data_IF_117978071634
#
_entry.id   IF_117978071634
#
_cell.length_a   1.000
_cell.length_b   1.000
_cell.length_c   1.000
_cell.angle_alpha   90.00
_cell.angle_beta   90.00
_cell.angle_gamma   90.00
#
_symmetry.space_group_name_H-M   'P 1'
#
loop_
_entity.id
_entity.type
_entity.pdbx_description
1 polymer ?
#
# COMPACT_ATOMS: atom_id res chain seq x y z
N UNK A 1 -27.86 26.83 -1.98
CA UNK A 1 -28.47 26.46 -0.42
C UNK A 1 -27.76 26.16 0.31
N UNK A 2 -27.29 27.34 1.04
CA UNK A 2 -25.85 26.79 1.81
C UNK A 2 -26.19 25.79 2.78
N UNK A 3 -25.67 24.41 2.56
CA UNK A 3 -24.87 23.71 3.87
C UNK A 3 -23.81 24.24 4.66
N UNK A 4 -23.51 24.83 6.04
CA UNK A 4 -22.13 25.31 6.48
C UNK A 4 -21.99 23.66 6.93
N UNK A 5 -20.64 23.88 5.49
CA UNK A 5 -19.32 22.53 5.89
C UNK A 5 -18.85 22.84 7.51
N UNK A 6 -19.59 21.74 8.52
CA UNK A 6 -19.49 21.91 10.02
C UNK A 6 -18.10 20.72 10.41
N UNK A 7 -17.17 21.17 10.89
CA UNK A 7 -16.00 20.07 11.58
C UNK A 7 -17.11 19.17 12.38
N UNK A 8 -16.92 17.95 12.29
CA UNK A 8 -17.70 16.94 13.18
C UNK A 8 -16.50 16.48 14.26
N UNK A 9 -17.05 16.04 15.31
CA UNK A 9 -16.04 15.55 15.98
C UNK A 9 -15.70 14.01 15.99
N UNK A 10 -14.51 13.67 15.79
CA UNK A 10 -13.95 12.24 15.29
C UNK A 10 -12.70 12.18 16.58
N UNK A 11 -13.20 11.42 17.82
CA UNK A 11 -12.56 11.15 19.32
C UNK A 11 -10.97 11.47 18.40
N UNK A 12 -10.30 11.72 19.12
CA UNK A 12 -10.36 13.28 20.22
C UNK A 12 -9.71 14.66 19.03
N UNK A 13 -9.86 14.48 18.06
CA UNK A 13 -10.05 15.35 16.93
C UNK A 13 -11.33 16.10 16.12
N UNK A 14 -10.99 16.29 15.28
CA UNK A 14 -11.90 17.19 14.05
C UNK A 14 -11.83 16.63 12.81
N UNK A 15 -13.09 16.55 12.18
CA UNK A 15 -12.70 16.07 10.87
C UNK A 15 -14.01 16.47 10.12
N UNK A 16 -13.24 16.91 8.90
CA UNK A 16 -14.24 17.89 7.74
C UNK A 16 -13.81 16.56 6.52
N UNK A 17 -15.29 17.03 6.31
CA UNK A 17 -15.84 15.91 5.29
C UNK A 17 -16.12 16.78 3.50
N UNK A 18 -15.06 16.88 2.75
CA UNK A 18 -15.08 17.44 0.92
C UNK A 18 -16.34 16.85 0.48
N UNK A 19 -16.56 15.34 0.29
CA UNK A 19 -17.56 14.87 0.31
C UNK A 19 -17.11 14.12 -1.39
N UNK A 20 -17.03 13.07 -1.51
CA UNK A 20 -16.77 11.96 -2.86
C UNK A 20 -17.55 12.49 -4.00
N UNK A 21 -18.65 12.72 -3.89
CA UNK A 21 -19.79 13.01 -4.68
C UNK A 21 -19.19 14.02 -5.38
N UNK A 22 -19.20 15.25 -4.82
CA UNK A 22 -19.00 16.78 -4.97
C UNK A 22 -17.10 16.77 -5.72
N UNK A 23 -16.24 16.08 -5.56
CA UNK A 23 -14.59 15.64 -5.54
C UNK A 23 -15.06 15.19 -6.96
N UNK A 24 -15.69 14.29 -7.22
CA UNK A 24 -16.22 13.41 -8.69
C UNK A 24 -17.00 14.26 -9.53
N UNK A 25 -17.46 15.68 -9.22
CA UNK A 25 -17.97 16.29 -10.05
C UNK A 25 -17.07 17.41 -10.39
N UNK A 26 -16.28 18.23 -9.16
CA UNK A 26 -15.49 18.60 -9.86
C UNK A 26 -14.16 18.36 -10.61
N UNK A 27 -14.45 17.13 -10.66
CA UNK A 27 -13.03 16.42 -11.54
C UNK A 27 -13.33 16.45 -13.14
N UNK A 28 -14.79 16.00 -12.91
CA UNK A 28 -15.64 16.58 -14.55
C UNK A 28 -15.93 17.88 -15.59
N UNK A 29 -16.15 18.99 -13.99
CA UNK A 29 -16.02 19.96 -14.85
C UNK A 29 -14.65 20.87 -15.24
N UNK A 30 -13.52 19.90 -14.87
CA UNK A 30 -12.35 20.59 -15.30
C UNK A 30 -11.56 19.72 -16.50
N UNK A 31 -11.66 18.40 -16.43
CA UNK A 31 -11.31 17.65 -17.26
C UNK A 31 -12.98 16.39 -18.21
N UNK A 32 -12.79 17.54 -19.34
CA UNK A 32 -13.27 16.63 -20.26
C UNK A 32 -14.15 15.14 -20.28
N UNK A 33 -15.43 15.21 -20.38
CA UNK A 33 -16.12 13.79 -20.99
C UNK A 33 -15.87 13.20 -21.63
N UNK A 34 -15.21 13.05 -22.62
CA UNK A 34 -15.88 11.83 -23.74
C UNK A 34 -15.83 10.38 -23.24
N UNK A 35 -17.00 10.04 -23.29
CA UNK A 35 -16.95 8.27 -23.17
C UNK A 35 -17.14 7.76 -22.03
N UNK A 36 -17.48 7.93 -20.86
CA UNK A 36 -17.27 7.43 -19.30
C UNK A 36 -18.43 6.24 -19.26
N UNK A 37 -18.43 4.90 -19.15
CA UNK A 37 -19.47 4.39 -18.82
C UNK A 37 -18.94 4.13 -17.30
N UNK A 38 -18.07 3.65 -16.76
CA UNK A 38 -17.79 3.84 -15.69
C UNK A 38 -16.26 4.50 -15.01
N UNK A 39 -17.12 5.41 -14.04
CA UNK A 39 -15.92 6.25 -13.20
C UNK A 39 -15.23 5.38 -12.17
N UNK A 40 -13.94 5.15 -12.31
CA UNK A 40 -13.36 4.15 -11.45
C UNK A 40 -12.61 4.87 -10.56
N UNK A 41 -12.60 5.04 -8.94
CA UNK A 41 -12.01 5.53 -8.03
C UNK A 41 -10.82 4.77 -7.24
N UNK A 42 -10.11 5.19 -6.88
CA UNK A 42 -8.77 4.48 -6.03
C UNK A 42 -8.83 5.78 -5.26
N UNK A 43 -9.32 5.03 -3.72
CA UNK A 43 -8.80 5.41 -2.76
C UNK A 43 -7.69 5.75 -1.99
N UNK A 44 -7.13 6.24 -1.44
CA UNK A 44 -6.10 6.48 -0.37
C UNK A 44 -5.99 6.95 1.02
N UNK A 45 -5.51 6.43 1.81
CA UNK A 45 -5.29 6.74 3.15
C UNK A 45 -4.31 6.54 4.24
N UNK A 46 -3.53 7.93 4.94
CA UNK A 46 -2.58 8.26 5.32
C UNK A 46 -2.34 8.65 6.51
N UNK A 47 -1.57 8.78 7.48
CA UNK A 47 -1.31 8.87 8.65
C UNK A 47 -0.10 9.60 8.67
N UNK A 48 -0.25 11.40 8.72
CA UNK A 48 0.85 11.87 8.34
C UNK A 48 0.95 12.87 9.93
N UNK A 49 2.77 13.08 9.96
CA UNK A 49 2.63 14.28 11.10
C UNK A 49 2.63 15.54 10.63
N UNK A 50 2.17 16.52 11.46
CA UNK A 50 1.94 18.00 10.32
C UNK A 50 3.42 18.56 10.75
N UNK A 51 3.85 18.72 12.15
CA UNK A 51 4.92 19.16 12.52
C UNK A 51 5.73 18.32 13.15
N UNK A 52 7.64 18.46 13.08
CA UNK A 52 8.33 17.87 13.76
C UNK A 52 8.36 17.96 14.75
N UNK A 53 8.08 18.91 15.47
CA UNK A 53 7.80 19.29 17.32
C UNK A 53 5.94 19.44 17.35
N UNK A 54 5.49 18.88 16.97
CA UNK A 54 4.00 19.01 17.12
C UNK A 54 3.21 17.47 17.37
N UNK A 55 2.39 17.06 18.10
CA UNK A 55 1.99 15.81 18.20
C UNK A 55 0.52 15.64 17.37
N UNK A 56 0.57 16.90 16.61
CA UNK A 56 -0.38 17.03 15.57
C UNK A 56 0.26 15.92 14.41
N UNK A 57 -1.38 15.69 13.92
CA UNK A 57 -1.07 14.41 13.01
C UNK A 57 -2.54 14.73 12.09
N UNK A 58 -2.27 14.59 10.80
CA UNK A 58 -3.42 14.57 9.48
C UNK A 58 -4.08 13.03 8.80
N UNK A 59 -5.18 12.92 9.39
CA UNK A 59 -5.48 11.71 7.99
C UNK A 59 -6.41 11.83 7.01
N UNK A 60 -5.85 12.50 5.89
CA UNK A 60 -6.70 12.23 4.91
C UNK A 60 -6.87 10.83 4.11
N UNK A 61 -8.26 11.79 3.89
CA UNK A 61 -8.81 10.63 2.93
C UNK A 61 -9.03 10.94 1.53
N UNK A 62 -7.97 10.64 0.59
CA UNK A 62 -7.77 10.98 -0.49
C UNK A 62 -8.34 10.06 -1.62
N UNK A 63 -8.77 10.81 -2.74
CA UNK A 63 -9.09 9.66 -3.83
C UNK A 63 -8.74 10.15 -5.42
N UNK A 64 -8.12 9.50 -6.63
CA UNK A 64 -7.94 9.72 -7.87
C UNK A 64 -8.61 8.98 -8.34
N UNK A 65 -9.30 9.56 -9.86
CA UNK A 65 -10.33 8.78 -10.60
C UNK A 65 -9.03 8.30 -11.61
N UNK A 66 -9.37 7.12 -12.43
CA UNK A 66 -8.34 6.02 -13.26
C UNK A 66 -8.75 6.93 -14.74
N UNK A 67 -7.81 7.19 -15.80
CA UNK A 67 -6.20 6.92 -15.40
C UNK A 67 -5.26 8.20 -14.74
N UNK A 68 -6.07 9.35 -14.03
CA UNK A 68 -5.45 10.68 -14.13
C UNK A 68 -5.31 10.48 -12.48
N UNK A 69 -4.30 9.74 -12.38
CA UNK A 69 -3.58 9.78 -11.05
C UNK A 69 -2.63 10.62 -10.39
N UNK A 70 -2.51 11.57 -10.98
CA UNK A 70 -1.85 12.72 -10.80
C UNK A 70 -3.03 13.61 -10.15
N UNK A 71 -3.78 13.93 -10.58
CA UNK A 71 -5.04 14.37 -9.93
C UNK A 71 -5.85 14.16 -8.99
N UNK A 72 -5.29 13.86 -8.05
CA UNK A 72 -5.61 13.55 -6.58
C UNK A 72 -6.39 14.22 -5.81
N UNK A 73 -7.77 14.16 -4.79
CA UNK A 73 -8.62 15.25 -4.49
C UNK A 73 -8.80 14.70 -3.01
N UNK A 74 -8.45 15.87 -1.83
CA UNK A 74 -9.32 15.40 -0.89
C UNK A 74 -10.70 14.72 -0.56
N UNK A 75 -11.12 13.74 -0.29
CA UNK A 75 -12.53 13.38 -0.02
C UNK A 75 -13.00 13.71 1.85
N UNK A 76 -12.03 13.32 2.45
CA UNK A 76 -12.02 13.92 3.94
C UNK A 76 -11.00 13.94 4.81
N UNK A 77 -10.68 15.04 5.69
CA UNK A 77 -9.17 15.24 6.66
C UNK A 77 -9.63 15.32 8.32
N UNK A 78 -8.99 14.14 8.43
CA UNK A 78 -9.33 14.03 10.32
C UNK A 78 -7.54 14.88 10.79
N UNK A 79 -7.93 15.56 11.73
CA UNK A 79 -6.97 16.09 12.03
C UNK A 79 -7.25 16.46 13.87
N UNK A 80 -5.65 16.29 14.35
CA UNK A 80 -5.69 15.82 15.87
C UNK A 80 -4.06 15.42 16.53
N UNK A 81 -4.42 15.86 17.55
CA UNK A 81 -3.25 15.50 18.50
C UNK A 81 -2.52 14.04 18.41
N UNK A 82 -3.63 13.40 17.97
CA UNK A 82 -3.62 11.78 18.24
C UNK A 82 -4.29 10.93 16.81
N UNK A 83 -3.85 10.12 16.43
CA UNK A 83 -4.57 9.24 15.73
C UNK A 83 -6.19 8.88 16.02
N UNK A 84 -7.23 8.98 15.24
CA UNK A 84 -8.52 8.48 15.88
C UNK A 84 -8.59 7.62 16.37
N UNK A 85 -9.48 7.49 17.34
CA UNK A 85 -9.59 6.28 18.33
C UNK A 85 -10.44 5.11 18.00
N UNK A 86 -11.21 5.61 16.91
CA UNK A 86 -11.95 4.51 15.96
C UNK A 86 -12.00 4.87 14.55
N UNK A 87 -11.82 4.01 13.91
CA UNK A 87 -11.36 3.90 12.51
C UNK A 87 -12.96 4.10 11.57
N UNK A 88 -13.94 3.34 12.27
CA UNK A 88 -15.17 3.51 12.02
C UNK A 88 -16.19 4.67 12.09
N UNK A 89 -16.15 5.49 12.76
CA UNK A 89 -16.17 6.80 13.10
C UNK A 89 -15.38 7.92 12.47
N UNK A 90 -14.17 7.31 12.28
CA UNK A 90 -12.86 8.28 10.80
C UNK A 90 -13.87 8.13 9.90
N UNK A 91 -14.32 7.16 9.34
CA UNK A 91 -14.76 6.60 7.87
C UNK A 91 -16.25 7.07 7.57
N UNK A 92 -17.22 6.75 8.82
CA UNK A 92 -18.62 6.85 8.44
C UNK A 92 -19.23 7.52 7.61
N UNK A 93 -18.72 8.98 7.35
CA UNK A 93 -19.67 10.26 6.56
C UNK A 93 -19.30 9.18 4.68
N UNK A 94 -17.60 9.15 5.05
CA UNK A 94 -17.01 8.81 3.87
C UNK A 94 -17.66 7.48 3.33
N UNK A 95 -18.08 6.30 4.02
CA UNK A 95 -18.57 5.70 3.61
C UNK A 95 -19.82 5.07 3.55
N UNK A 96 -21.05 6.39 4.30
CA UNK A 96 -22.32 6.54 3.92
C UNK A 96 -22.29 7.19 2.73
N UNK A 97 -21.85 7.70 2.16
CA UNK A 97 -21.83 8.36 0.91
C UNK A 97 -21.40 7.62 -0.31
N UNK A 98 -20.52 7.17 0.10
CA UNK A 98 -19.94 6.22 -1.08
C UNK A 98 -20.93 4.80 -1.09
N UNK A 99 -21.65 4.91 -0.64
CA UNK A 99 -22.13 3.31 -0.60
C UNK A 99 -23.58 3.86 -1.33
N UNK A 100 -23.77 5.29 -0.86
CA UNK A 100 -25.29 5.64 -1.91
C UNK A 100 -24.62 5.93 -3.62
N UNK A 101 -23.29 6.71 -3.68
CA UNK A 101 -22.81 6.32 -5.07
C UNK A 101 -22.68 5.19 -5.60
N UNK A 102 -22.27 3.91 -5.09
CA UNK A 102 -21.80 2.48 -5.47
C UNK A 102 -22.96 1.94 -6.03
N UNK A 103 -23.85 2.52 -5.28
CA UNK A 103 -25.73 1.93 -5.46
C UNK A 103 -26.52 2.47 -6.82
N UNK A 104 -26.03 3.61 -6.62
CA UNK A 104 -27.09 4.71 -7.54
C UNK A 104 -26.44 5.25 -8.91
N UNK A 105 -25.13 5.35 -8.48
CA UNK A 105 -24.14 6.26 -9.61
C UNK A 105 -24.15 7.44 -9.34
N UNK A 106 -23.81 8.45 -9.88
CA UNK A 106 -23.52 9.86 -10.04
C UNK A 106 -23.65 10.51 -11.21
N UNK A 107 -24.71 11.32 -11.48
CA UNK A 107 -25.35 12.28 -12.36
C UNK A 107 -24.09 12.98 -12.89
N UNK A 108 -23.39 13.25 -14.09
CA UNK A 108 -22.64 14.13 -14.98
C UNK A 108 -23.29 14.48 -16.10
N UNK A 109 -23.68 15.70 -16.12
CA UNK A 109 -24.12 16.20 -17.59
C UNK A 109 -25.49 15.88 -17.99
N UNK A 110 -26.17 15.59 -16.91
CA UNK A 110 -27.52 14.45 -17.46
C UNK A 110 -27.57 13.06 -18.02
N UNK A 111 -26.28 12.42 -17.60
CA UNK A 111 -26.19 11.19 -17.33
C UNK A 111 -25.70 10.02 -16.37
N UNK A 112 -26.57 9.64 -16.20
CA UNK A 112 -26.17 8.64 -14.45
C UNK A 112 -25.22 7.64 -14.89
N UNK A 113 -23.81 7.94 -14.59
CA UNK A 113 -22.88 7.00 -14.70
C UNK A 113 -22.58 6.19 -13.82
N UNK A 114 -21.59 5.15 -13.36
CA UNK A 114 -21.93 3.95 -12.44
C UNK A 114 -20.87 4.22 -12.14
N UNK A 115 -20.72 4.71 -10.90
CA UNK A 115 -19.49 4.63 -9.76
C UNK A 115 -18.34 3.44 -8.96
N UNK A 116 -17.49 2.77 -9.26
CA UNK A 116 -16.85 1.78 -8.48
C UNK A 116 -15.70 2.38 -7.92
N UNK A 117 -15.46 1.66 -6.81
CA UNK A 117 -13.70 1.86 -5.89
C UNK A 117 -13.17 0.36 -6.55
N UNK A 118 -12.16 1.41 -7.12
CA UNK A 118 -11.38 0.35 -8.29
C UNK A 118 -10.00 -0.17 -7.33
N UNK A 119 -9.93 0.06 -6.37
CA UNK A 119 -8.94 -0.23 -4.86
C UNK A 119 -8.62 0.74 -3.96
N UNK A 120 -8.21 0.42 -3.05
CA UNK A 120 -7.50 0.77 -1.68
C UNK A 120 -5.99 0.98 -1.57
N UNK A 121 -5.29 1.94 -2.01
CA UNK A 121 -3.36 2.56 -1.70
C UNK A 121 -3.58 2.61 -0.77
N UNK A 122 -2.66 1.86 0.07
CA UNK A 122 -2.63 2.53 1.82
C UNK A 122 -1.20 1.63 2.17
N UNK A 123 -0.70 2.68 3.04
CA UNK A 123 0.52 2.04 3.72
C UNK A 123 0.04 0.66 4.59
N UNK A 124 1.01 0.07 5.52
CA UNK A 124 0.39 -1.25 6.32
C UNK A 124 0.45 -1.03 7.37
N UNK A 125 0.33 0.42 8.23
CA UNK A 125 -0.14 0.79 9.54
C UNK A 125 -1.20 1.30 9.20
N UNK A 126 -1.79 2.10 8.01
CA UNK A 126 -3.03 2.51 8.09
C UNK A 126 -4.11 1.85 7.34
N UNK A 127 -3.51 0.99 6.60
CA UNK A 127 -4.46 -0.30 6.33
C UNK A 127 -4.94 -1.24 7.50
N UNK A 128 -3.87 -1.66 8.15
CA UNK A 128 -4.10 -2.62 9.59
C UNK A 128 -5.63 -1.75 10.67
N UNK A 129 -4.99 -0.38 10.74
CA UNK A 129 -5.86 0.57 11.34
C UNK A 129 -7.37 0.75 10.52
N UNK A 130 -7.56 0.95 9.34
CA UNK A 130 -9.03 1.27 8.65
C UNK A 130 -9.37 -0.50 8.56
N UNK A 131 -8.68 -1.46 8.48
CA UNK A 131 -9.25 -2.76 8.40
C UNK A 131 -9.42 -3.33 9.87
N UNK A 132 -9.19 -2.64 10.82
CA UNK A 132 -9.31 -3.26 12.01
C UNK A 132 -9.24 -4.77 12.29
N UNK A 133 -7.72 -4.61 11.87
CA UNK A 133 -6.71 -5.89 11.40
C UNK A 133 -5.19 -5.84 12.23
N UNK A 134 -4.74 -7.29 13.04
CA UNK A 134 -3.35 -6.97 13.51
C UNK A 134 -2.53 -6.20 12.31
N UNK A 135 -1.51 -4.87 12.98
CA UNK A 135 -0.46 -4.41 12.18
C UNK A 135 0.49 -5.45 11.69
N UNK A 136 1.50 -5.18 10.89
CA UNK A 136 2.65 -5.44 10.21
C UNK A 136 3.78 -6.47 10.78
N UNK A 137 3.57 -6.26 12.09
CA UNK A 137 4.40 -6.73 13.63
C UNK A 137 4.05 -7.66 14.41
N UNK A 138 2.61 -8.31 13.96
CA UNK A 138 2.09 -9.02 14.77
C UNK A 138 2.25 -10.54 14.01
N UNK A 139 2.13 -11.65 14.71
CA UNK A 139 2.28 -12.70 13.96
C UNK A 139 1.08 -13.29 12.90
N UNK A 140 0.15 -12.82 13.03
CA UNK A 140 -1.09 -13.21 12.17
C UNK A 140 -1.37 -11.94 11.19
N UNK A 141 -0.41 -11.33 10.96
CA UNK A 141 -0.38 -9.69 10.11
C UNK A 141 -0.97 -10.06 8.65
N UNK A 142 -0.44 -11.14 7.93
CA UNK A 142 -0.57 -11.15 6.64
C UNK A 142 -2.25 -10.86 6.07
N UNK A 143 -2.36 -9.78 5.31
CA UNK A 143 -3.77 -9.34 4.63
C UNK A 143 -3.79 -10.62 3.70
N UNK A 144 -3.09 -11.36 3.40
CA UNK A 144 -3.36 -12.29 2.05
C UNK A 144 -3.33 -13.96 2.26
N UNK A 145 -2.77 -14.15 3.34
CA UNK A 145 -2.51 -15.71 3.46
C UNK A 145 -2.61 -15.56 5.62
N UNK A 146 -2.89 -16.80 5.40
CA UNK A 146 -2.95 -17.73 6.70
C UNK A 146 -1.32 -18.19 7.44
N UNK A 147 -0.54 -17.40 7.27
CA UNK A 147 0.69 -17.52 7.40
C UNK A 147 1.09 -17.43 8.98
N UNK A 148 1.34 -17.74 9.80
CA UNK A 148 1.67 -16.69 10.94
C UNK A 148 2.97 -16.69 11.27
N UNK A 149 3.32 -15.32 11.79
CA UNK A 149 5.18 -15.10 12.10
C UNK A 149 5.56 -15.87 13.23
N UNK A 150 6.48 -16.02 13.41
CA UNK A 150 7.49 -16.84 14.06
C UNK A 150 8.05 -15.36 14.78
N UNK A 151 8.58 -15.43 16.02
CA UNK A 151 9.52 -14.71 17.05
C UNK A 151 11.15 -15.51 16.78
N UNK A 152 11.27 -14.38 16.32
CA UNK A 152 12.69 -15.72 16.10
C UNK A 152 13.77 -14.03 16.89
N UNK A 153 14.92 -14.25 17.71
CA UNK A 153 16.09 -13.24 17.48
C UNK A 153 15.57 -11.61 17.34
N UNK A 154 14.61 -11.67 18.81
CA UNK A 154 14.17 -10.35 18.81
C UNK A 154 13.48 -9.79 18.24
N UNK A 155 12.92 -10.10 16.89
CA UNK A 155 12.15 -9.85 16.16
C UNK A 155 10.49 -10.77 15.36
N UNK A 156 9.16 -10.20 14.80
CA UNK A 156 8.37 -10.72 14.09
C UNK A 156 9.03 -11.43 12.73
N UNK A 157 9.26 -12.55 11.89
CA UNK A 157 9.75 -13.01 10.95
C UNK A 157 8.66 -14.15 10.28
N UNK A 158 8.52 -14.21 9.29
CA UNK A 158 7.47 -15.31 8.59
C UNK A 158 8.47 -15.93 7.31
N UNK A 159 9.06 -17.07 8.19
CA UNK A 159 9.67 -17.73 7.29
C UNK A 159 8.88 -19.05 6.73
N UNK A 160 9.71 -19.63 5.68
CA UNK A 160 8.64 -20.25 4.67
C UNK A 160 8.40 -21.23 4.99
N UNK A 161 7.30 -21.70 6.10
CA UNK A 161 7.32 -23.06 6.27
C UNK A 161 6.49 -24.39 5.38
N UNK A 162 5.93 -23.89 4.41
CA UNK A 162 5.04 -24.11 3.43
C UNK A 162 4.90 -24.06 1.95
N UNK A 163 5.04 -24.95 0.99
CA UNK A 163 5.37 -24.61 -0.56
C UNK A 163 3.82 -24.35 -0.84
N UNK A 164 2.68 -24.20 -0.01
CA UNK A 164 1.46 -23.84 -0.28
C UNK A 164 0.71 -22.79 0.69
N UNK A 165 0.33 -21.52 0.10
CA UNK A 165 0.22 -20.70 0.83
C UNK A 165 -1.16 -20.46 1.08
N UNK A 166 -2.12 -20.73 2.37
CA UNK A 166 -3.62 -20.60 2.36
C UNK A 166 -3.72 -19.59 2.39
N UNK A 167 -4.77 -18.62 1.52
CA UNK A 167 -5.53 -17.56 0.79
C UNK A 167 -6.67 -17.34 1.75
N UNK A 168 -6.44 -16.06 2.51
CA UNK A 168 -7.40 -15.52 3.15
C UNK A 168 -8.68 -15.17 2.07
N UNK A 169 -10.40 -14.95 2.56
CA UNK A 169 -10.83 -14.65 2.01
C UNK A 169 -11.79 -13.41 2.40
N UNK A 170 -13.01 -12.73 1.60
CA UNK A 170 -13.61 -11.51 2.37
C UNK A 170 -14.44 -12.44 3.39
N UNK A 171 -15.08 -13.50 3.33
CA UNK A 171 -16.05 -13.94 3.86
C UNK A 171 -15.29 -14.43 5.41
N UNK A 172 -14.10 -14.84 5.47
CA UNK A 172 -13.13 -15.62 6.52
C UNK A 172 -12.91 -13.79 7.28
N UNK A 173 -13.00 -12.59 6.80
CA UNK A 173 -12.70 -11.91 7.56
C UNK A 173 -14.08 -11.09 8.08
N UNK A 174 -15.34 -11.36 7.04
CA UNK A 174 -16.43 -10.62 7.51
C UNK A 174 -17.02 -11.81 8.65
N UNK A 175 -16.79 -12.86 8.71
CA UNK A 175 -17.47 -13.66 9.74
C UNK A 175 -16.62 -13.95 10.99
N UNK A 176 -14.93 -13.22 10.97
CA UNK A 176 -14.04 -13.22 11.76
C UNK A 176 -13.69 -14.71 11.66
N UNK A 177 -13.32 -15.38 11.23
CA UNK A 177 -13.09 -16.82 11.22
C UNK A 177 -11.85 -16.93 12.37
N UNK A 178 -11.02 -16.14 12.15
CA UNK A 178 -9.95 -16.44 12.23
C UNK A 178 -9.49 -14.92 13.29
N UNK A 179 -9.90 -15.02 14.57
CA UNK A 179 -9.95 -13.62 15.61
C UNK A 179 -8.96 -13.25 15.89
N UNK A 180 -7.70 -14.23 15.99
CA UNK A 180 -5.98 -13.51 15.97
C UNK A 180 -6.37 -12.76 14.79
N UNK A 181 -6.67 -12.91 13.34
CA UNK A 181 -6.35 -11.75 12.82
C UNK A 181 -6.48 -9.96 12.95
N UNK A 182 -7.69 -9.81 13.91
CA UNK A 182 -8.51 -9.08 13.89
C UNK A 182 -7.92 -8.08 15.47
N UNK A 183 -8.21 -6.53 15.65
CA UNK A 183 -7.54 -6.19 16.85
C UNK A 183 -8.23 -5.86 17.82
N UNK A 184 -9.86 -6.43 17.36
CA UNK A 184 -11.20 -6.43 18.30
C UNK A 184 -12.44 -7.24 17.42
N UNK A 185 -13.71 -6.70 18.18
CA UNK A 185 -14.85 -7.87 18.06
C UNK A 185 -15.47 -6.99 17.03
N UNK A 186 -15.20 -5.84 16.00
CA UNK A 186 -15.96 -4.99 15.48
C UNK A 186 -15.16 -4.77 14.06
N UNK A 187 -15.82 -5.42 12.54
CA UNK A 187 -15.10 -4.92 11.61
C UNK A 187 -15.38 -4.12 11.77
N UNK A 188 -14.83 -3.53 10.19
CA UNK A 188 -14.23 -2.27 9.66
C UNK A 188 -16.12 -2.40 8.53
N UNK A 189 -16.69 -0.99 9.12
CA UNK A 189 -17.79 -0.74 7.94
C UNK A 189 -17.34 -0.27 5.90
N UNK A 190 -15.87 -0.33 5.78
CA UNK A 190 -15.36 -1.23 4.77
C UNK A 190 -15.97 -1.63 4.16
N UNK A 191 -15.84 -2.85 4.86
CA UNK A 191 -16.98 -4.04 4.24
C UNK A 191 -18.62 -4.01 3.68
N UNK A 192 -18.98 -2.98 4.66
CA UNK A 192 -20.62 -2.61 3.55
C UNK A 192 -20.41 -2.17 2.23
N UNK A 193 -19.60 -1.84 2.04
CA UNK A 193 -19.05 -0.97 0.55
C UNK A 193 -19.83 -2.02 -0.33
N UNK A 194 -20.94 -1.72 -1.28
CA UNK A 194 -21.37 -2.71 -2.55
C UNK A 194 -19.82 -3.14 -3.35
N UNK A 195 -19.96 -4.43 -3.53
CA UNK A 195 -18.89 -4.99 -4.42
C UNK A 195 -17.46 -4.81 -4.01
N UNK A 196 -17.40 -4.86 -2.73
CA UNK A 196 -16.15 -4.80 -1.85
C UNK A 196 -15.34 -5.80 -1.70
N UNK A 197 -14.17 -6.14 -2.26
CA UNK A 197 -13.64 -7.78 -1.34
C UNK A 197 -12.48 -6.90 -0.55
N UNK A 198 -13.11 -7.32 0.83
CA UNK A 198 -11.59 -6.52 1.60
C UNK A 198 -9.54 -7.19 1.23
N UNK A 199 -9.90 -8.48 0.93
CA UNK A 199 -8.17 -9.19 0.60
C UNK A 199 -8.27 -8.14 -1.09
N UNK A 200 -9.05 -8.19 -1.92
CA UNK A 200 -8.27 -8.44 -3.31
C UNK A 200 -8.89 -6.71 -3.52
N UNK A 201 -9.67 -5.89 -2.77
CA UNK A 201 -9.75 -4.44 -3.50
C UNK A 201 -8.44 -3.58 -2.46
N UNK A 202 -7.78 -4.07 -1.33
CA UNK A 202 -6.97 -3.57 -0.86
C UNK A 202 -5.16 -4.19 -1.42
N UNK A 203 -4.99 -3.33 -2.77
CA UNK A 203 -3.52 -3.59 -3.09
C UNK A 203 -2.14 -3.50 -2.06
N UNK A 204 -1.42 -4.47 -2.19
CA UNK A 204 -0.14 -4.61 -1.34
C UNK A 204 0.99 -3.22 -1.91
N UNK A 205 0.63 -1.90 -1.40
CA UNK A 205 1.61 -0.79 -2.02
C UNK A 205 3.42 -1.51 -2.33
N UNK A 206 3.31 -1.61 -3.60
CA UNK A 206 4.69 -1.90 -3.64
C UNK A 206 5.67 -0.77 -3.05
N UNK A 207 5.33 0.69 -3.29
CA UNK A 207 6.56 2.04 -2.94
C UNK A 207 7.17 1.30 -1.08
N UNK A 208 6.19 1.30 -0.55
CA UNK A 208 6.45 1.32 1.17
C UNK A 208 6.60 -0.54 0.93
N UNK A 209 6.30 -1.63 0.37
CA UNK A 209 6.76 -3.14 0.59
C UNK A 209 7.83 -2.96 -0.13
N UNK A 210 8.04 -2.61 -1.83
CA UNK A 210 9.63 -3.50 -2.08
C UNK A 210 10.69 -2.52 -2.17
N UNK A 211 10.43 -0.77 -2.67
CA UNK A 211 11.09 0.35 -2.61
C UNK A 211 11.64 0.83 -0.69
N UNK A 212 10.75 0.87 -0.19
CA UNK A 212 11.39 1.54 0.76
C UNK A 212 11.47 -0.23 1.98
N UNK A 213 10.87 -0.82 1.60
CA UNK A 213 11.10 -2.06 2.73
C UNK A 213 12.33 -2.83 2.17
N UNK A 214 12.09 -3.51 1.08
CA UNK A 214 13.18 -4.89 0.64
C UNK A 214 14.26 -3.79 -0.08
N UNK A 215 14.36 -2.79 -0.67
CA UNK A 215 15.70 -2.18 -1.50
C UNK A 215 16.52 -2.07 -0.71
N UNK A 216 15.85 -0.93 0.36
CA UNK A 216 16.33 -0.48 1.91
C UNK A 216 17.32 -1.36 2.81
N UNK A 217 16.19 -2.60 2.82
CA UNK A 217 16.63 -4.09 3.49
C UNK A 217 17.77 -4.60 2.97
N UNK A 218 18.39 -4.64 2.04
CA UNK A 218 19.10 -5.22 0.93
C UNK A 218 20.65 -4.40 0.82
N UNK A 219 20.37 -3.53 0.68
CA UNK A 219 21.53 -2.27 0.73
C UNK A 219 22.19 -2.33 1.88
N UNK A 220 21.30 -2.28 3.23
CA UNK A 220 21.68 -2.34 4.54
C UNK A 220 22.41 -3.56 4.28
N UNK A 221 21.88 -5.00 4.27
CA UNK A 221 22.42 -5.92 4.54
C UNK A 221 23.89 -6.28 3.71
N UNK A 222 23.95 -6.01 2.79
CA UNK A 222 25.30 -5.43 1.53
C UNK A 222 26.05 -4.55 1.83
N UNK A 223 25.58 -3.45 2.47
CA UNK A 223 26.85 -2.65 3.10
C UNK A 223 27.80 -2.69 4.78
N UNK A 224 26.49 -2.97 5.36
CA UNK A 224 27.37 -4.03 7.21
C UNK A 224 27.73 -5.47 6.52
N UNK A 225 27.81 -6.22 5.69
CA UNK A 225 28.83 -7.31 5.30
C UNK A 225 29.80 -7.21 4.70
N UNK A 226 29.88 -5.79 4.28
CA UNK A 226 31.24 -4.67 3.18
C UNK A 226 31.35 -5.84 1.70
N UNK A 227 31.76 -4.83 0.63
CA UNK A 227 32.49 -5.34 -0.08
C UNK A 227 33.78 -6.23 0.14
N UNK A 228 33.78 -7.56 -0.74
CA UNK A 228 34.86 -8.46 0.21
C UNK A 228 36.31 -7.84 -0.70
N UNK A 229 36.12 -6.13 -1.88
CA UNK A 229 37.39 -6.19 -2.30
C UNK A 229 37.76 -5.14 -1.25
N UNK A 230 37.27 -3.97 -0.44
CA UNK A 230 38.23 -2.86 0.14
C UNK A 230 38.31 -3.38 2.07
N UNK A 231 38.99 -3.19 2.50
CA UNK A 231 39.61 -3.33 4.05
C UNK A 231 38.83 -2.15 4.81
N UNK A 232 37.97 -0.93 4.29
CA UNK A 232 37.31 -0.51 4.87
C UNK A 232 36.05 -0.32 4.46
N UNK A 233 34.70 -0.22 5.90
CA UNK A 233 33.66 -0.11 6.16
C UNK A 233 33.02 0.55 5.41
N UNK A 234 31.85 0.90 4.29
CA UNK A 234 31.69 1.94 3.94
C UNK A 234 31.09 3.05 4.23
N UNK A 235 30.89 4.41 3.79
CA UNK A 235 30.59 5.84 4.57
C UNK A 235 29.40 5.57 5.34
N UNK A 236 28.80 5.83 6.22
CA UNK A 236 27.88 6.00 7.19
C UNK A 236 26.08 5.50 6.79
N UNK A 237 25.61 4.85 7.16
CA UNK A 237 24.57 4.73 6.37
C UNK A 237 23.43 5.52 6.68
N UNK A 238 23.75 7.12 7.25
CA UNK A 238 22.88 8.18 6.97
C UNK A 238 22.55 8.97 5.87
N UNK A 239 22.93 8.68 5.06
CA UNK A 239 22.66 9.20 3.34
C UNK A 239 21.71 7.94 3.00
N UNK A 240 21.61 6.60 3.80
CA UNK A 240 20.53 5.70 2.84
C UNK A 240 19.20 5.84 3.79
N UNK A 241 19.33 6.58 4.98
CA UNK A 241 18.13 7.21 5.71
C UNK A 241 17.44 8.55 5.12
N UNK A 242 18.10 8.75 4.52
CA UNK A 242 17.25 10.10 3.36
C UNK A 242 16.89 9.79 2.08
N UNK A 243 17.04 8.77 1.90
CA UNK A 243 16.49 8.17 0.42
C UNK A 243 14.99 8.18 0.16
N UNK A 244 14.43 9.26 -0.87
CA UNK A 244 13.61 8.74 -1.46
C UNK A 244 12.83 7.41 -1.87
N UNK A 245 11.60 7.12 -1.93
CA UNK A 245 11.17 5.66 -2.54
C UNK A 245 11.32 5.93 -4.23
N UNK A 246 11.31 6.91 -4.57
CA UNK A 246 11.81 6.64 -6.45
C UNK A 246 13.07 6.77 -5.87
N UNK A 247 14.04 6.70 -5.78
CA UNK A 247 15.83 6.82 -5.93
C UNK A 247 16.17 5.15 -5.52
N UNK A 248 14.71 4.51 -4.18
CA UNK A 248 15.55 3.21 -4.58
C UNK A 248 14.63 2.57 -6.09
N UNK A 249 13.54 3.26 -5.99
CA UNK A 249 12.51 2.37 -7.83
C UNK A 249 14.16 2.94 -8.53
N UNK A 250 14.82 3.70 -8.86
CA UNK A 250 15.41 3.90 -9.91
C UNK A 250 16.71 3.07 -9.81
N UNK A 251 17.10 3.01 -8.92
CA UNK A 251 17.89 1.57 -8.12
C UNK A 251 17.93 0.37 -8.74
N UNK A 252 16.15 -0.09 -8.07
CA UNK A 252 15.67 -1.37 -8.81
C UNK A 252 15.12 -1.96 -9.81
N UNK A 253 15.23 -0.91 -10.49
CA UNK A 253 14.49 -0.89 -12.42
C UNK A 253 15.78 -0.29 -12.78
N UNK A 254 16.54 0.07 -12.71
CA UNK A 254 17.57 0.83 -13.89
C UNK A 254 19.35 0.61 -13.56
N UNK A 255 19.24 1.14 -12.46
CA UNK A 255 20.62 1.63 -12.11
C UNK A 255 21.44 0.29 -11.54
N UNK A 256 20.88 -0.46 -10.47
CA UNK A 256 20.93 -1.65 -9.48
C UNK A 256 21.95 -2.42 -10.03
N UNK A 257 21.14 -3.13 -11.29
CA UNK A 257 22.25 -3.87 -12.43
C UNK A 257 23.45 -3.67 -12.69
N UNK A 258 23.85 -2.45 -12.86
CA UNK A 258 25.05 -1.87 -13.24
C UNK A 258 25.91 -1.42 -12.07
N UNK A 259 25.28 -0.84 -11.22
CA UNK A 259 25.97 -0.61 -9.37
C UNK A 259 26.24 -1.52 -8.73
N UNK A 260 25.92 -3.27 -8.88
CA UNK A 260 25.72 -4.25 -8.12
C UNK A 260 27.08 -5.19 -8.17
N UNK A 261 26.81 -4.89 -9.78
CA UNK A 261 27.48 -6.27 -10.58
C UNK A 261 29.27 -5.96 -10.09
N UNK A 262 29.87 -6.76 -9.61
CA UNK A 262 31.21 -7.09 -9.20
C UNK A 262 31.30 -6.37 -7.78
N UNK A 263 30.71 -5.59 -6.95
CA UNK A 263 30.64 -5.06 -5.99
C UNK A 263 29.97 -5.66 -4.41
N UNK A 264 28.85 -6.50 -5.14
CA UNK A 264 28.70 -7.15 -4.11
C UNK A 264 29.04 -9.09 -4.22
N UNK A 265 28.45 -10.20 -3.45
CA UNK A 265 28.91 -10.87 -3.89
C UNK A 265 27.51 -11.77 -4.92
N UNK A 266 28.30 -12.97 -5.34
CA UNK A 266 27.72 -12.89 -6.92
C UNK A 266 26.69 -14.20 -6.36
N UNK A 267 26.25 -14.39 -5.36
CA UNK A 267 24.74 -14.90 -4.83
C UNK A 267 23.92 -14.12 -4.30
N UNK A 268 24.53 -12.86 -3.91
CA UNK A 268 23.50 -11.59 -3.51
C UNK A 268 22.75 -11.02 -4.94
N UNK A 269 23.82 -10.56 -5.63
CA UNK A 269 23.90 -10.23 -6.70
C UNK A 269 22.79 -11.44 -7.88
N UNK A 270 22.81 -11.82 -7.80
CA UNK A 270 21.61 -13.14 -8.55
C UNK A 270 20.20 -12.95 -7.82
N UNK A 271 19.98 -13.01 -6.45
CA UNK A 271 19.19 -12.69 -5.89
C UNK A 271 18.83 -11.30 -6.37
N UNK A 272 19.18 -10.21 -5.85
CA UNK A 272 18.80 -9.00 -6.35
C UNK A 272 18.67 -8.69 -8.04
N UNK A 273 19.24 -9.89 -8.77
CA UNK A 273 18.12 -9.52 -10.50
C UNK A 273 16.78 -10.59 -10.56
N UNK A 274 16.69 -11.49 -9.52
CA UNK A 274 15.64 -12.37 -9.28
C UNK A 274 14.40 -11.08 -8.75
N UNK A 275 14.78 -9.72 -8.05
CA UNK A 275 13.40 -8.99 -7.76
C UNK A 275 13.31 -8.12 -8.83
N UNK A 276 14.70 -7.84 -9.30
CA UNK A 276 14.95 -6.55 -10.69
C UNK A 276 14.16 -7.23 -11.46
N UNK A 277 13.52 -8.28 -11.99
CA UNK A 277 13.16 -8.93 -13.29
C UNK A 277 11.62 -8.29 -13.06
N UNK A 278 11.36 -9.50 -11.85
CA UNK A 278 9.87 -9.84 -11.23
C UNK A 278 9.61 -8.20 -11.29
N UNK A 279 10.18 -7.43 -10.97
CA UNK A 279 9.67 -5.66 -10.36
C UNK A 279 9.58 -4.91 -12.50
N UNK A 280 10.31 -5.33 -12.86
CA UNK A 280 10.31 -4.92 -14.36
C UNK A 280 9.03 -5.45 -14.87
N UNK A 281 8.71 -6.61 -14.98
CA UNK A 281 7.85 -7.24 -15.28
C UNK A 281 6.22 -6.61 -14.53
N UNK A 282 5.87 -6.64 -13.28
CA UNK A 282 4.94 -6.02 -12.97
C UNK A 282 4.86 -4.88 -12.62
N UNK A 283 5.67 -3.74 -13.24
CA UNK A 283 5.50 -2.31 -13.35
C UNK A 283 5.40 -2.37 -14.72
N UNK A 284 5.09 -2.89 -15.50
CA UNK A 284 5.23 -2.92 -17.67
C UNK A 284 3.38 -2.95 -17.43
N UNK A 285 3.00 -2.06 -18.03
CA UNK A 285 1.37 -2.38 -18.48
C UNK A 285 1.57 -3.43 -19.27
N UNK A 286 0.22 -3.72 -19.63
CA UNK A 286 -0.25 -4.81 -20.90
C UNK A 286 0.70 -5.86 -20.73
N UNK A 287 1.27 -6.63 -19.78
CA UNK A 287 1.79 -7.86 -19.78
C UNK A 287 1.03 -9.45 -20.12
N UNK A 288 1.52 -10.50 -20.65
CA UNK A 288 0.65 -11.63 -20.90
C UNK A 288 0.83 -12.53 -19.52
N UNK A 289 0.09 -13.14 -19.04
CA UNK A 289 -0.11 -14.12 -18.01
C UNK A 289 1.17 -14.54 -18.07
N UNK A 290 1.54 -15.41 -18.77
CA UNK A 290 2.51 -16.14 -18.71
C UNK A 290 4.27 -15.51 -17.77
N UNK A 291 4.23 -14.07 -18.34
CA UNK A 291 5.32 -13.28 -17.66
C UNK A 291 4.71 -13.02 -16.08
N UNK A 292 3.50 -12.71 -16.16
CA UNK A 292 3.01 -12.47 -14.71
C UNK A 292 3.63 -14.09 -13.65
N UNK A 293 3.08 -14.84 -13.78
CA UNK A 293 3.83 -16.15 -13.49
C UNK A 293 4.76 -16.77 -13.39
N UNK A 294 6.01 -16.11 -14.48
CA UNK A 294 7.09 -15.68 -14.12
C UNK A 294 7.48 -14.98 -13.19
N UNK A 295 7.14 -13.68 -13.06
CA UNK A 295 7.52 -12.99 -12.11
C UNK A 295 6.88 -13.60 -10.86
N UNK A 296 5.94 -14.13 -10.97
CA UNK A 296 5.48 -14.71 -9.25
C UNK A 296 7.02 -15.42 -9.13
N UNK A 297 7.34 -16.63 -9.75
CA UNK A 297 8.43 -17.50 -9.39
C UNK A 297 9.29 -16.96 -9.36
N UNK A 298 9.56 -16.29 -9.75
CA UNK A 298 11.24 -15.33 -9.37
C UNK A 298 10.95 -14.80 -7.86
N UNK A 299 9.53 -14.20 -7.64
CA UNK A 299 9.43 -13.37 -6.34
C UNK A 299 9.46 -14.90 -5.28
N UNK A 300 8.95 -15.75 -5.71
CA UNK A 300 8.64 -17.57 -4.56
C UNK A 300 10.30 -17.88 -4.47
N UNK A 301 11.09 -17.46 -5.24
CA UNK A 301 12.72 -18.11 -5.58
C UNK A 301 13.83 -16.91 -4.78
N UNK A 302 13.38 -15.52 -4.75
CA UNK A 302 13.77 -14.72 -3.91
C UNK A 302 13.09 -14.57 -2.56
N UNK A 303 12.20 -15.07 -2.14
CA UNK A 303 11.85 -15.48 -0.46
C UNK A 303 12.52 -16.47 -0.23
N UNK A 304 12.48 -17.46 -0.91
CA UNK A 304 13.23 -18.71 -0.53
C UNK A 304 14.70 -19.04 -0.71
N UNK A 305 15.59 -17.93 -1.41
CA UNK A 305 16.91 -17.99 -1.32
C UNK A 305 17.74 -16.41 -0.76
N UNK A 306 15.88 -15.87 0.00
CA UNK A 306 16.37 -14.57 1.20
C UNK A 306 16.39 -15.67 2.77
N UNK A 307 15.76 -16.61 2.86
CA UNK A 307 16.38 -17.35 3.86
C UNK A 307 17.79 -17.60 3.71
N UNK A 308 18.67 -18.42 2.86
CA UNK A 308 19.33 -18.89 2.61
C UNK A 308 20.47 -18.08 3.21
N UNK A 309 20.21 -17.15 2.40
CA UNK A 309 21.43 -16.02 2.27
C UNK A 309 21.37 -14.65 3.36
N UNK A 310 20.31 -14.50 3.58
CA UNK A 310 20.56 -13.66 5.10
C UNK A 310 20.05 -13.92 6.17
N UNK A 311 19.20 -15.29 6.15
CA UNK A 311 19.11 -16.18 7.71
C UNK A 311 17.35 -16.02 7.36
N UNK A 312 16.64 -16.85 7.98
CA UNK A 312 15.10 -17.20 8.48
C UNK A 312 14.45 -15.81 9.05
N UNK A 313 15.30 -15.08 10.33
CA UNK A 313 14.86 -14.46 11.10
C UNK A 313 14.75 -13.30 10.61
N UNK A 314 15.21 -13.00 9.35
CA UNK A 314 15.43 -12.02 8.24
C UNK A 314 14.25 -11.87 7.41
N UNK A 315 13.33 -12.93 7.34
CA UNK A 315 11.89 -12.72 6.49
C UNK A 315 10.90 -12.34 6.75
N UNK A 316 10.75 -10.56 6.85
CA UNK A 316 10.11 -9.71 7.12
C UNK A 316 8.69 -9.48 6.73
N UNK A 317 7.38 -8.74 6.81
CA UNK A 317 5.98 -8.99 6.72
C UNK A 317 6.58 -8.66 5.33
N UNK A 318 7.03 -7.71 4.58
CA UNK A 318 7.54 -7.21 3.87
C UNK A 318 8.31 -8.15 2.63
N UNK A 319 9.11 -9.02 3.02
CA UNK A 319 9.66 -10.09 2.11
C UNK A 319 8.68 -11.01 1.89
N UNK A 320 8.22 -11.63 2.92
CA UNK A 320 6.99 -12.26 3.17
C UNK A 320 5.98 -12.12 2.11
N UNK A 321 5.20 -10.82 1.84
CA UNK A 321 4.57 -9.76 1.10
C UNK A 321 4.43 -9.79 -0.52
N UNK A 322 6.19 -10.18 -0.92
CA UNK A 322 6.12 -10.39 -2.12
C UNK A 322 5.75 -11.28 -2.86
N UNK A 323 5.11 -12.53 -2.31
CA UNK A 323 4.72 -13.25 -2.79
C UNK A 323 2.82 -13.31 -3.01
N UNK A 324 2.62 -12.26 -3.02
CA UNK A 324 1.41 -12.01 -2.91
C UNK A 324 1.34 -10.85 -4.26
N UNK A 325 2.25 -9.85 -4.64
CA UNK A 325 2.05 -8.84 -5.69
C UNK A 325 2.03 -9.04 -6.90
N UNK A 326 2.01 -10.50 -7.51
CA UNK A 326 1.56 -10.88 -8.63
C UNK A 326 0.54 -11.06 -9.07
N UNK A 327 -0.49 -11.27 -7.54
CA UNK A 327 -2.04 -11.81 -7.63
C UNK A 327 -2.20 -10.02 -7.57
N UNK A 328 -1.91 -9.16 -6.85
CA UNK A 328 -2.48 -7.60 -7.30
C UNK A 328 -2.22 -7.31 -9.03
N UNK A 329 -1.55 -7.82 -9.80
CA UNK A 329 -0.74 -7.16 -11.16
C UNK A 329 -2.20 -7.83 -11.35
N UNK A 330 -2.86 -9.19 -11.27
CA UNK A 330 -4.04 -9.93 -12.04
C UNK A 330 -5.28 -8.70 -11.58
N UNK A 331 -5.15 -8.25 -10.49
CA UNK A 331 -6.55 -7.12 -10.32
C UNK A 331 -6.44 -6.01 -11.04
N UNK A 332 -5.42 -5.18 -10.59
CA UNK A 332 -4.86 -3.78 -10.85
C UNK A 332 -4.27 -3.55 -11.67
N UNK A 333 -3.77 -4.61 -12.49
CA UNK A 333 -2.41 -4.12 -13.72
C UNK A 333 -1.18 -3.99 -13.26
N UNK A 334 -0.38 -2.90 -13.87
CA UNK A 334 0.65 -2.40 -13.48
C UNK A 334 0.53 -2.17 -11.96
N UNK A 335 1.52 -2.31 -11.27
CA UNK A 335 1.81 -1.74 -9.75
C UNK A 335 1.67 -0.99 -9.56
N UNK A 336 1.75 0.31 -10.60
CA UNK A 336 1.65 1.74 -10.40
C UNK A 336 0.27 1.90 -10.41
N UNK A 337 -0.47 1.44 -10.80
CA UNK A 337 -2.20 1.30 -10.89
C UNK A 337 -2.51 1.06 -9.31
N UNK A 338 -1.92 0.68 -8.44
CA UNK A 338 -2.37 0.40 -6.84
C UNK A 338 -1.26 1.03 -5.95
N UNK A 339 -0.30 2.30 -6.21
CA UNK A 339 0.26 2.77 -5.14
C UNK A 339 0.45 3.53 -4.44
N UNK A 340 1.29 4.23 -3.58
CA UNK A 340 0.90 5.58 -2.32
C UNK A 340 1.34 6.46 -3.73
N UNK A 341 2.81 6.38 -4.43
CA UNK A 341 3.13 7.73 -4.92
C UNK A 341 2.55 8.44 -5.13
N UNK A 342 0.81 8.63 -5.96
CA UNK A 342 0.21 9.74 -6.27
C UNK A 342 -0.39 10.34 -4.70
N UNK A 343 -0.40 9.90 -3.58
CA UNK A 343 -0.69 10.14 -2.97
C UNK A 343 -0.19 11.11 -1.61
N UNK A 344 1.40 10.26 -1.38
CA UNK A 344 1.97 11.08 -0.94
C UNK A 344 2.83 12.30 -1.89
N UNK A 345 2.74 12.37 -3.09
CA UNK A 345 2.97 13.60 -4.07
C UNK A 345 1.64 14.43 -3.72
N UNK A 346 1.02 13.94 -3.59
CA UNK A 346 -0.02 15.42 -3.45
C UNK A 346 -0.05 15.92 -1.86
N UNK A 347 -0.42 15.12 -0.61
CA UNK A 347 -0.06 15.69 0.64
C UNK A 347 1.97 15.98 0.50
N UNK A 348 2.48 16.08 0.17
CA UNK A 348 4.14 16.74 -0.16
C UNK A 348 3.92 18.05 -0.72
N UNK A 349 2.93 18.10 -1.90
CA UNK A 349 2.79 19.40 -2.14
C UNK A 349 2.07 20.20 -1.49
N UNK A 350 0.97 20.06 -1.04
CA UNK A 350 -0.19 20.55 -0.13
C UNK A 350 0.91 21.42 1.20
N UNK A 351 1.70 20.31 2.17
CA UNK A 351 1.99 20.54 3.27
C UNK A 351 3.53 21.75 3.34
N UNK A 352 4.14 21.93 2.21
CA UNK A 352 4.86 22.35 2.05
C UNK A 352 5.29 24.49 2.14
N UNK A 353 3.74 24.55 2.32
CA UNK A 353 3.67 26.00 2.52
C UNK A 353 4.04 26.36 3.90
#
# INVERSE_FOLDING_TARGET
MNETECLTIVKPGQYHHFGLRNAIQNHFKINSTSNIDIIKVVIGIDGLPIAKSSSSQLWPILGYIRPNHNSVFPIGIYWGHQKPHDSNDYLEQFVSEAKLLLTNGININGSIIKVIIDGFSLDSPAKSFVLKIKGHAGFDSCTRCLEEGEYLRNRTCFPLTNSHLVKRTHNDYVTRKYEEHHTGNIISILSDLPNIDIVNTFGLDYMHLVCLGIMKKLIHLWLDKGPCEFARKPRSLNELARFKATEFRQILLYTGQIIFKGCIKDECYKHFMSLNIAMTILLSSNIDIKFINYARDLLKYFVQSFEIIYGKHLISHNVHGLLHIADDYIHFGSLDNISTFPFENFMKSQIQY
#
